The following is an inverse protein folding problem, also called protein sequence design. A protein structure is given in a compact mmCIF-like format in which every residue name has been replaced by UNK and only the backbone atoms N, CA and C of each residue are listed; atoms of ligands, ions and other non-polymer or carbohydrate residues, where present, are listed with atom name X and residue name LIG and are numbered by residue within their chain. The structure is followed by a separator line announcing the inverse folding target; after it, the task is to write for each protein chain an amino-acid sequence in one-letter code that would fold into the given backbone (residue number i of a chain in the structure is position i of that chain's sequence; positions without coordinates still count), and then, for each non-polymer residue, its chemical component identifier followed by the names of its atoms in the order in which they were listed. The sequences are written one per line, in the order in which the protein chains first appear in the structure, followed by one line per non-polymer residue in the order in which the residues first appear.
data_IF_347785269211
#
_entry.id   IF_347785269211
#
_cell.length_a   1.000
_cell.length_b   1.000
_cell.length_c   1.000
_cell.angle_alpha   90.00
_cell.angle_beta   90.00
_cell.angle_gamma   90.00
#
_symmetry.space_group_name_H-M   'P 1'
#
loop_
_entity.id
_entity.type
_entity.pdbx_description
1 polymer ?
#
# COMPACT_ATOMS: atom_id res chain seq x y z
N UNK A 1 -12.88 -59.33 -21.68
CA UNK A 1 -13.75 -60.30 -22.54
C UNK A 1 -15.54 -60.20 -21.75
N UNK A 2 -16.57 -59.56 -22.75
CA UNK A 2 -17.47 -59.58 -21.55
C UNK A 2 -17.57 -59.32 -20.33
N UNK A 3 -18.59 -57.76 -20.43
CA UNK A 3 -20.01 -57.52 -20.50
C UNK A 3 -21.30 -58.58 -19.54
N UNK A 4 -21.92 -57.71 -19.15
CA UNK A 4 -23.59 -58.35 -18.12
C UNK A 4 -23.96 -56.66 -17.76
N UNK A 5 -25.03 -56.30 -18.42
CA UNK A 5 -25.73 -55.25 -17.59
C UNK A 5 -27.50 -55.95 -17.31
N UNK A 6 -28.01 -54.83 -16.40
CA UNK A 6 -29.27 -54.16 -16.52
C UNK A 6 -29.39 -53.56 -15.99
N UNK A 7 -30.28 -52.09 -16.49
CA UNK A 7 -31.80 -52.06 -16.75
C UNK A 7 -32.35 -51.78 -15.51
N UNK A 8 -33.15 -50.96 -15.54
CA UNK A 8 -34.01 -50.20 -16.56
C UNK A 8 -34.62 -49.22 -15.46
N UNK A 9 -34.87 -48.04 -16.89
CA UNK A 9 -36.27 -47.19 -16.96
C UNK A 9 -36.83 -46.39 -15.90
N UNK A 10 -36.31 -44.40 -16.09
CA UNK A 10 -36.78 -43.96 -15.52
C UNK A 10 -37.82 -42.95 -16.88
N UNK A 11 -38.73 -42.78 -16.43
CA UNK A 11 -39.84 -42.47 -17.90
C UNK A 11 -39.60 -40.62 -17.80
N UNK A 12 -39.66 -39.89 -18.68
CA UNK A 12 -39.42 -38.49 -18.16
C UNK A 12 -40.92 -37.79 -18.39
N UNK A 13 -40.81 -36.29 -18.20
CA UNK A 13 -41.81 -35.64 -18.46
C UNK A 13 -41.36 -33.95 -18.67
N UNK A 14 -41.55 -33.33 -19.85
CA UNK A 14 -41.28 -32.20 -20.25
C UNK A 14 -42.24 -31.39 -20.06
N UNK A 15 -41.95 -29.90 -19.61
CA UNK A 15 -42.33 -29.02 -19.76
C UNK A 15 -42.03 -28.10 -18.99
N UNK A 16 -41.10 -26.73 -19.18
CA UNK A 16 -41.64 -25.61 -20.09
C UNK A 16 -42.48 -24.56 -18.79
N UNK A 17 -41.70 -23.33 -18.47
CA UNK A 17 -42.59 -22.16 -18.94
C UNK A 17 -43.34 -21.57 -17.57
N UNK A 18 -42.87 -20.32 -17.47
CA UNK A 18 -43.57 -19.16 -16.36
C UNK A 18 -44.01 -19.13 -15.28
N UNK A 19 -43.34 -18.21 -14.54
CA UNK A 19 -44.11 -16.80 -13.84
C UNK A 19 -45.05 -17.55 -13.21
N UNK A 20 -44.88 -16.89 -11.40
CA UNK A 20 -46.17 -16.09 -10.54
C UNK A 20 -45.61 -16.46 -9.39
N UNK A 21 -45.71 -15.72 -7.90
CA UNK A 21 -45.68 -14.44 -7.78
C UNK A 21 -45.60 -14.26 -6.36
N UNK A 22 -45.12 -12.85 -6.37
CA UNK A 22 -45.41 -12.39 -5.03
C UNK A 22 -45.52 -13.16 -3.43
N UNK A 23 -44.41 -12.92 -2.54
CA UNK A 23 -44.76 -12.63 -1.03
C UNK A 23 -43.55 -11.28 -0.76
N UNK A 24 -43.65 -10.22 -0.18
CA UNK A 24 -43.06 -9.17 0.54
C UNK A 24 -43.31 -9.19 1.89
N UNK A 25 -42.50 -9.49 2.61
CA UNK A 25 -42.09 -9.51 3.77
C UNK A 25 -40.85 -8.87 4.20
N UNK A 26 -40.53 -7.43 4.81
CA UNK A 26 -40.05 -6.57 5.09
C UNK A 26 -39.72 -7.13 6.59
N UNK A 27 -38.82 -7.59 6.92
CA UNK A 27 -38.47 -7.80 8.16
C UNK A 27 -36.70 -7.40 8.45
N UNK A 28 -36.93 -6.21 8.74
CA UNK A 28 -35.46 -5.74 9.31
C UNK A 28 -34.91 -6.07 10.47
N UNK A 29 -33.90 -6.68 9.90
CA UNK A 29 -32.43 -7.02 10.47
C UNK A 29 -31.33 -6.36 10.40
N UNK A 30 -31.71 -5.09 11.05
CA UNK A 30 -30.76 -4.16 11.54
C UNK A 30 -29.49 -5.20 12.24
N UNK A 31 -28.64 -4.90 12.03
CA UNK A 31 -26.91 -5.20 12.42
C UNK A 31 -26.50 -6.48 11.33
N UNK A 32 -24.89 -6.27 11.48
CA UNK A 32 -23.74 -6.77 11.27
C UNK A 32 -23.35 -6.46 9.74
N UNK A 33 -22.84 -5.97 9.50
CA UNK A 33 -21.79 -5.44 9.59
C UNK A 33 -21.58 -4.22 9.31
N UNK A 34 -21.53 -2.79 9.95
CA UNK A 34 -20.92 -1.62 9.99
C UNK A 34 -19.35 -2.44 10.48
N UNK A 35 -18.59 -2.69 9.56
CA UNK A 35 -17.19 -2.71 9.32
C UNK A 35 -17.15 -1.21 10.12
N UNK A 36 -16.83 -0.85 11.65
CA UNK A 36 -16.11 0.33 11.71
C UNK A 36 -14.46 0.56 11.57
N UNK A 37 -14.94 0.68 10.30
CA UNK A 37 -13.62 1.20 8.96
C UNK A 37 -13.16 2.26 10.43
N UNK A 38 -12.48 1.79 11.92
CA UNK A 38 -11.48 3.15 12.76
C UNK A 38 -10.72 4.29 11.29
N UNK A 39 -11.12 5.29 12.11
CA UNK A 39 -10.41 6.32 11.11
C UNK A 39 -9.07 6.01 10.14
N UNK A 40 -8.55 5.60 10.67
CA UNK A 40 -7.34 5.38 10.05
C UNK A 40 -7.30 4.53 8.85
N UNK A 41 -8.42 3.54 8.58
CA UNK A 41 -8.18 2.69 7.67
C UNK A 41 -9.02 3.73 6.53
N UNK A 42 -9.96 4.27 6.81
CA UNK A 42 -10.32 5.69 5.76
C UNK A 42 -8.99 6.28 5.29
N UNK A 43 -8.05 6.82 6.31
CA UNK A 43 -7.33 7.83 5.82
C UNK A 43 -6.00 6.86 5.23
N UNK A 44 -5.71 5.81 5.37
CA UNK A 44 -5.03 4.93 4.63
C UNK A 44 -5.56 4.73 3.38
N UNK A 45 -6.67 4.50 3.39
CA UNK A 45 -7.19 3.78 1.54
C UNK A 45 -7.58 5.19 0.81
N UNK A 46 -7.68 6.46 1.40
CA UNK A 46 -8.12 7.61 0.58
C UNK A 46 -6.21 7.98 0.22
N UNK A 47 -5.05 7.79 0.68
CA UNK A 47 -4.32 8.28 0.61
C UNK A 47 -3.56 6.90 -0.55
N UNK A 48 -4.11 5.80 -0.79
CA UNK A 48 -3.31 5.31 -2.15
C UNK A 48 -4.24 5.25 -2.39
N UNK A 49 -5.41 5.53 -2.45
CA UNK A 49 -6.32 6.17 -3.60
C UNK A 49 -6.11 7.13 -4.42
N UNK A 50 -6.05 8.54 -3.69
CA UNK A 50 -5.53 9.56 -3.89
C UNK A 50 -3.37 9.44 -5.06
N UNK A 51 -2.88 7.97 -4.32
CA UNK A 51 -1.52 7.95 -5.14
C UNK A 51 -1.85 7.41 -6.24
N UNK A 52 -2.77 6.57 -6.92
CA UNK A 52 -2.93 5.91 -7.56
C UNK A 52 -3.58 6.60 -8.86
N UNK A 53 -4.60 7.79 -8.21
CA UNK A 53 -4.95 8.19 -8.91
C UNK A 53 -4.72 9.86 -9.86
N UNK A 54 -3.70 10.84 -8.83
CA UNK A 54 -2.71 11.29 -9.06
C UNK A 54 -1.34 11.12 -9.09
N UNK A 55 -1.02 9.78 -9.38
CA UNK A 55 0.04 8.96 -9.74
C UNK A 55 1.54 8.96 -9.14
N UNK A 56 2.82 8.78 -9.78
CA UNK A 56 4.09 8.57 -8.98
C UNK A 56 4.39 10.57 -8.49
N UNK A 57 3.67 11.66 -8.68
CA UNK A 57 4.18 12.97 -8.65
C UNK A 57 3.13 13.05 -7.39
N UNK A 58 2.80 12.70 -6.51
CA UNK A 58 1.83 12.64 -5.21
C UNK A 58 2.75 12.96 -4.10
N UNK A 59 3.22 14.19 -3.34
CA UNK A 59 3.91 14.40 -1.76
C UNK A 59 3.18 13.55 -1.17
N UNK A 60 3.64 12.91 -0.45
CA UNK A 60 3.19 12.24 1.05
C UNK A 60 3.87 12.58 2.04
N UNK A 61 3.20 13.09 3.08
CA UNK A 61 3.69 12.92 4.37
C UNK A 61 4.29 11.68 5.36
N UNK A 62 4.85 10.93 5.82
CA UNK A 62 5.90 9.83 6.36
C UNK A 62 4.68 8.93 6.79
N UNK A 63 3.54 9.38 7.24
CA UNK A 63 2.26 8.36 7.43
C UNK A 63 1.91 7.63 6.56
N UNK A 64 1.53 8.79 5.56
CA UNK A 64 1.09 8.37 4.07
C UNK A 64 2.03 7.49 2.88
N UNK A 65 3.18 7.90 3.37
CA UNK A 65 4.79 7.09 2.61
C UNK A 65 4.85 5.39 3.06
N UNK A 66 4.46 5.63 4.46
CA UNK A 66 4.21 4.12 5.23
C UNK A 66 3.69 3.10 4.54
N UNK A 67 2.05 4.02 4.57
CA UNK A 67 0.97 3.20 4.19
C UNK A 67 1.22 2.97 2.40
N UNK A 68 1.41 3.65 1.60
CA UNK A 68 1.67 3.90 0.33
C UNK A 68 2.93 2.56 -0.16
N UNK A 69 4.38 2.54 0.55
CA UNK A 69 4.81 1.48 0.27
C UNK A 69 4.49 0.38 1.12
N UNK A 70 4.04 -0.07 1.64
CA UNK A 70 3.10 -1.46 2.18
C UNK A 70 2.56 -1.71 1.17
N UNK A 71 1.33 -1.00 0.77
CA UNK A 71 1.20 -0.98 -0.81
C UNK A 71 1.41 -1.81 -1.81
N UNK A 72 2.76 -0.86 -1.97
CA UNK A 72 3.23 -1.22 -3.30
C UNK A 72 3.84 -2.34 -3.14
N UNK A 73 4.81 -2.58 -1.49
CA UNK A 73 5.17 -4.38 -1.55
C UNK A 73 4.34 -5.15 -1.62
N UNK A 74 2.86 -5.12 -1.35
CA UNK A 74 2.05 -6.39 -1.85
C UNK A 74 1.65 -6.68 -3.36
N UNK A 75 2.13 -5.08 -4.08
CA UNK A 75 2.54 -5.76 -5.30
C UNK A 75 3.45 -5.98 -6.43
N UNK A 76 4.44 -6.60 -4.99
CA UNK A 76 5.90 -6.91 -5.07
C UNK A 76 6.66 -5.51 -5.69
N UNK A 77 6.60 -4.43 -5.43
CA UNK A 77 7.41 -3.52 -5.93
C UNK A 77 7.86 -3.12 -4.88
N UNK A 78 9.60 -2.47 -5.18
CA UNK A 78 10.32 -1.66 -3.88
C UNK A 78 10.22 -0.53 -4.23
N UNK A 79 10.68 0.17 -3.42
CA UNK A 79 11.17 2.08 -3.77
C UNK A 79 12.32 1.85 -4.52
N UNK A 80 12.47 2.50 -5.95
CA UNK A 80 13.58 3.07 -6.77
C UNK A 80 14.51 4.48 -6.19
N UNK A 81 13.84 5.34 -6.27
CA UNK A 81 14.02 6.52 -5.73
C UNK A 81 13.18 7.40 -4.57
N UNK A 82 13.65 8.28 -3.76
CA UNK A 82 13.33 8.61 -2.88
C UNK A 82 13.50 10.26 -2.94
N UNK A 83 12.40 11.25 -3.45
CA UNK A 83 12.61 12.32 -2.92
C UNK A 83 12.34 13.24 -1.78
N UNK A 84 12.37 14.35 -1.22
CA UNK A 84 12.16 14.85 0.04
C UNK A 84 12.31 16.58 -0.26
N UNK A 85 11.46 17.24 0.30
CA UNK A 85 10.96 18.48 1.06
C UNK A 85 10.91 18.86 2.29
N UNK A 86 10.92 19.94 2.75
CA UNK A 86 10.45 20.72 3.75
C UNK A 86 8.98 21.03 3.38
N UNK A 87 8.12 20.34 4.29
CA UNK A 87 6.67 20.63 4.11
C UNK A 87 6.11 21.56 5.25
N UNK A 88 6.65 21.42 5.86
CA UNK A 88 6.95 22.71 7.35
C UNK A 88 7.98 23.12 7.84
N UNK A 89 8.47 24.19 7.90
CA UNK A 89 9.91 24.97 8.72
C UNK A 89 9.46 25.68 9.81
N UNK A 90 8.39 25.40 10.64
CA UNK A 90 8.03 25.98 11.70
C UNK A 90 9.32 25.68 12.78
N UNK A 91 9.81 26.10 13.52
CA UNK A 91 10.45 25.42 14.49
C UNK A 91 10.10 24.57 15.52
N UNK A 92 10.56 23.24 15.96
CA UNK A 92 9.69 22.26 16.56
C UNK A 92 8.78 21.52 15.66
N UNK A 93 8.31 21.77 14.83
CA UNK A 93 7.65 20.78 13.99
C UNK A 93 8.51 21.00 12.40
N UNK A 94 9.41 19.93 12.59
CA UNK A 94 9.74 19.42 11.26
C UNK A 94 8.89 18.21 10.95
N UNK A 95 8.37 19.03 9.93
CA UNK A 95 7.27 18.05 8.67
C UNK A 95 8.05 18.11 7.09
N UNK A 96 8.17 16.50 6.85
CA UNK A 96 8.57 15.70 5.53
C UNK A 96 7.94 15.79 4.71
N UNK A 97 7.75 16.34 3.57
CA UNK A 97 7.11 15.55 2.67
C UNK A 97 8.28 14.85 1.76
N UNK A 98 7.88 13.60 1.56
CA UNK A 98 8.52 12.68 0.71
C UNK A 98 7.83 12.26 -0.80
N UNK A 99 8.48 11.58 -1.70
CA UNK A 99 7.95 11.02 -3.03
C UNK A 99 8.77 9.92 -3.88
N UNK A 100 8.35 9.40 -4.34
CA UNK A 100 8.88 7.52 -4.54
C UNK A 100 8.40 7.38 -6.18
N UNK A 101 9.69 6.65 -6.78
CA UNK A 101 9.27 6.05 -7.41
C UNK A 101 9.45 4.30 -7.06
N UNK A 102 9.22 3.62 -8.35
CA UNK A 102 8.93 2.39 -7.77
C UNK A 102 9.85 1.06 -9.17
N UNK A 103 9.99 0.48 -8.60
CA UNK A 103 10.62 -1.13 -9.30
C UNK A 103 10.04 -2.32 -9.02
N UNK A 104 10.23 -3.19 -9.75
CA UNK A 104 9.64 -4.53 -9.29
C UNK A 104 11.14 -4.98 -8.15
N UNK A 105 10.91 -5.83 -7.41
CA UNK A 105 11.28 -6.18 -6.42
C UNK A 105 12.51 -7.22 -7.43
N UNK A 106 13.46 -7.42 -6.49
CA UNK A 106 14.16 -8.59 -6.87
C UNK A 106 13.89 -9.25 -5.97
N UNK A 107 14.12 -10.87 -6.18
CA UNK A 107 14.23 -12.36 -5.79
C UNK A 107 14.58 -11.58 -4.06
N UNK A 108 14.19 -12.01 -2.93
CA UNK A 108 14.09 -11.76 -2.11
C UNK A 108 15.04 -10.85 -1.25
N UNK A 109 14.56 -9.67 -1.97
CA UNK A 109 15.06 -8.16 -1.66
C UNK A 109 14.73 -7.80 -0.86
N UNK A 110 15.53 -6.94 0.48
CA UNK A 110 15.21 -6.40 1.86
C UNK A 110 15.12 -5.27 1.14
N UNK A 111 14.86 -3.93 1.75
CA UNK A 111 14.65 -2.71 1.74
C UNK A 111 14.39 -2.10 3.25
N UNK A 112 14.78 -0.75 3.34
CA UNK A 112 14.45 0.10 4.43
C UNK A 112 14.89 1.44 3.59
N UNK A 113 13.37 2.89 3.78
CA UNK A 113 13.88 3.76 3.80
C UNK A 113 13.41 4.80 4.95
N UNK A 114 14.40 6.08 4.77
CA UNK A 114 14.17 7.03 5.80
C UNK A 114 14.00 8.44 5.49
N UNK A 115 13.45 9.40 5.98
CA UNK A 115 13.34 10.79 5.67
C UNK A 115 13.83 11.87 7.54
N UNK A 116 14.80 12.79 7.37
CA UNK A 116 15.29 13.65 8.03
C UNK A 116 16.61 14.06 8.29
N UNK A 117 17.16 14.58 9.35
CA UNK A 117 18.07 15.54 9.07
C UNK A 117 19.35 14.23 8.69
N UNK A 118 20.40 14.70 8.81
CA UNK A 118 21.62 14.31 7.86
C UNK A 118 22.23 13.24 9.79
N UNK A 119 21.98 13.97 10.54
CA UNK A 119 22.60 13.22 11.83
C UNK A 119 21.79 11.56 11.98
N UNK A 120 20.47 12.28 11.93
CA UNK A 120 19.43 10.52 11.81
C UNK A 120 19.51 9.96 10.64
N UNK A 121 20.08 10.42 9.54
CA UNK A 121 20.06 9.02 8.40
C UNK A 121 21.54 8.63 8.65
N UNK A 122 22.40 9.27 9.10
CA UNK A 122 23.75 8.36 9.01
C UNK A 122 23.39 7.55 10.00
N UNK A 123 22.82 7.73 11.48
CA UNK A 123 22.27 6.61 12.24
C UNK A 123 21.47 5.67 11.67
N UNK A 124 20.84 5.91 10.44
CA UNK A 124 20.04 4.36 10.28
C UNK A 124 21.08 4.15 9.01
N UNK A 125 22.12 4.26 8.58
CA UNK A 125 22.78 3.86 7.69
C UNK A 125 23.67 2.90 8.71
N UNK A 126 24.26 3.39 9.89
CA UNK A 126 24.95 2.18 10.57
C UNK A 126 23.70 1.02 10.62
N UNK A 127 22.60 1.34 11.58
CA UNK A 127 21.54 0.21 11.54
C UNK A 127 21.23 -0.79 10.42
N UNK A 128 21.15 -0.19 9.21
CA UNK A 128 21.06 -0.44 8.15
C UNK A 128 21.98 -1.59 7.52
N UNK A 129 23.02 -1.37 8.00
CA UNK A 129 24.27 -1.88 7.03
C UNK A 129 24.49 -2.69 8.26
N UNK A 130 24.39 -2.99 9.60
CA UNK A 130 24.26 -4.22 10.34
C UNK A 130 23.47 -5.27 9.87
N UNK A 131 22.55 -4.77 9.61
CA UNK A 131 21.28 -6.14 9.13
C UNK A 131 21.76 -6.30 7.59
N UNK A 132 22.69 -5.93 6.91
CA UNK A 132 22.83 -6.07 5.33
C UNK A 132 22.65 -5.46 4.50
N UNK A 133 22.02 -4.40 4.71
CA UNK A 133 21.30 -3.56 3.76
C UNK A 133 22.65 -2.35 3.39
N UNK A 134 22.62 -1.99 1.88
CA UNK A 134 23.43 -0.93 1.32
C UNK A 134 22.62 0.25 0.90
N UNK A 135 23.21 1.36 0.93
CA UNK A 135 22.55 2.32 0.73
C UNK A 135 22.28 2.50 -1.04
N UNK A 136 21.43 2.33 -1.68
CA UNK A 136 21.05 2.53 -3.42
C UNK A 136 20.90 3.73 -3.29
N UNK A 137 19.65 4.51 -2.58
CA UNK A 137 19.92 5.73 -2.97
C UNK A 137 20.22 6.67 -1.77
N UNK A 138 20.37 8.14 -2.26
CA UNK A 138 19.99 9.12 -1.15
C UNK A 138 19.73 10.47 -2.00
N UNK A 139 19.11 11.10 -1.26
CA UNK A 139 18.88 12.81 -1.76
C UNK A 139 19.13 13.43 -0.28
N UNK A 140 19.59 14.68 -0.75
CA UNK A 140 19.81 16.34 0.81
C UNK A 140 19.42 17.23 -0.22
N UNK A 141 18.34 17.68 0.55
CA UNK A 141 18.01 19.37 0.11
C UNK A 141 18.06 20.13 1.52
N UNK A 142 18.63 21.25 0.55
CA UNK A 142 18.31 22.56 1.81
C UNK A 142 17.76 23.58 1.73
N UNK A 143 16.80 24.06 3.04
CA UNK A 143 16.05 25.17 2.57
C UNK A 143 17.06 26.09 2.61
N UNK A 144 16.91 27.14 1.40
CA UNK A 144 17.59 28.47 1.20
C UNK A 144 17.47 29.62 1.88
N UNK A 145 16.62 29.33 2.47
CA UNK A 145 16.19 30.44 4.15
C UNK A 145 17.11 30.17 5.18
N UNK A 146 16.73 29.03 5.71
CA UNK A 146 16.94 28.76 6.79
C UNK A 146 18.27 27.92 6.89
N UNK A 147 18.97 27.47 5.93
CA UNK A 147 19.91 26.26 5.77
C UNK A 147 19.93 25.37 6.68
N UNK A 148 18.93 24.89 6.37
CA UNK A 148 18.48 23.55 7.63
C UNK A 148 18.54 22.17 6.47
N UNK A 149 19.16 21.41 6.66
CA UNK A 149 18.97 20.29 5.86
C UNK A 149 18.06 19.09 6.29
N UNK A 150 17.45 18.50 5.58
CA UNK A 150 16.66 17.09 5.11
C UNK A 150 17.36 16.14 4.18
N UNK A 151 17.39 15.20 4.44
CA UNK A 151 17.68 13.72 3.42
C UNK A 151 16.88 13.14 3.53
N UNK A 152 16.92 12.18 3.00
CA UNK A 152 15.84 10.92 2.21
C UNK A 152 16.84 9.81 2.12
N UNK A 153 16.94 8.55 2.13
CA UNK A 153 17.58 7.54 1.70
C UNK A 153 16.75 6.28 1.68
N UNK A 154 17.10 5.26 0.43
CA UNK A 154 17.18 4.08 0.80
C UNK A 154 18.04 2.95 0.92
N UNK A 155 17.69 1.98 1.32
CA UNK A 155 18.93 0.76 1.87
C UNK A 155 18.06 -0.68 1.35
N UNK A 156 18.85 -0.97 0.44
CA UNK A 156 18.85 -2.53 -0.32
C UNK A 156 19.88 -3.64 0.03
N UNK A 157 19.15 -4.45 0.47
CA UNK A 157 19.88 -6.08 -0.04
C UNK A 157 21.12 -6.23 -1.07
#
# INVERSE_FOLDING_TARGET
MRINQAGSRRAGSRRAGRASATIAVLLLLTGCAAFRMSGGDRYQTSAIAAYQANGIDQWLTTENADAVVNAMAAKGMIPETIDCRFDSNVPGQLAYGTKFTWKRAPANSRYHWEVGDPAYLASKEVKANRVGLRRAYAKLVQDPVTGQKVGCSIWTS
#
